data_IF_379583303679
#
_entry.id   IF_379583303679
#
_cell.length_a   1.000
_cell.length_b   1.000
_cell.length_c   1.000
_cell.angle_alpha   90.00
_cell.angle_beta   90.00
_cell.angle_gamma   90.00
#
_symmetry.space_group_name_H-M   'P 1'
#
loop_
_entity.id
_entity.type
_entity.pdbx_description
1 polymer ?
#
# COMPACT_ATOMS: atom_id res chain seq x y z
N UNK A 1 -9.53 -0.33 -15.65
CA UNK A 1 -8.05 -0.51 -15.59
C UNK A 1 -7.60 0.01 -17.08
N UNK A 2 -6.65 1.10 -16.04
CA UNK A 2 -5.86 1.86 -16.79
C UNK A 2 -3.84 1.40 -16.46
N UNK A 3 -3.54 1.04 -17.26
CA UNK A 3 -2.26 1.41 -17.29
C UNK A 3 -0.88 2.50 -17.49
N UNK A 4 -0.47 3.17 -16.24
CA UNK A 4 0.41 4.33 -17.05
C UNK A 4 1.46 3.62 -17.40
N UNK A 5 2.69 4.69 -18.50
CA UNK A 5 3.56 4.14 -19.02
C UNK A 5 4.72 4.02 -17.56
N UNK A 6 4.50 4.97 -16.57
CA UNK A 6 5.46 4.79 -15.43
C UNK A 6 5.19 3.30 -14.78
N UNK A 7 4.16 2.75 -14.91
CA UNK A 7 3.60 1.48 -13.89
C UNK A 7 3.90 0.53 -14.88
N UNK A 8 4.58 0.62 -16.31
CA UNK A 8 5.13 0.03 -17.05
C UNK A 8 6.35 -0.25 -16.88
N UNK A 9 6.83 0.78 -17.21
CA UNK A 9 8.55 1.15 -16.29
C UNK A 9 8.76 0.45 -15.38
N UNK A 10 8.37 0.76 -13.97
CA UNK A 10 8.19 0.51 -13.06
C UNK A 10 7.86 -1.73 -12.79
N UNK A 11 7.16 -1.86 -13.52
CA UNK A 11 7.28 -3.36 -13.64
C UNK A 11 8.47 -4.36 -14.18
N UNK A 12 9.01 -3.60 -15.13
CA UNK A 12 10.19 -4.20 -15.80
C UNK A 12 11.55 -4.34 -15.10
N UNK A 13 11.38 -2.65 -14.47
CA UNK A 13 12.36 -2.67 -13.50
C UNK A 13 12.14 -3.43 -11.95
N UNK A 14 11.20 -3.90 -11.84
CA UNK A 14 11.07 -4.87 -10.76
C UNK A 14 11.34 -6.00 -10.92
N UNK A 15 10.91 -6.77 -12.41
CA UNK A 15 11.06 -7.64 -12.84
C UNK A 15 12.80 -7.76 -12.81
N UNK A 16 13.59 -7.37 -13.11
CA UNK A 16 15.16 -6.75 -13.59
C UNK A 16 15.92 -7.03 -12.25
N UNK A 17 14.83 -6.22 -10.88
CA UNK A 17 15.68 -6.46 -9.45
C UNK A 17 15.56 -7.89 -8.72
N UNK A 18 14.75 -8.20 -8.96
CA UNK A 18 14.40 -9.82 -8.61
C UNK A 18 15.29 -10.78 -9.17
N UNK A 19 15.79 -10.56 -10.55
CA UNK A 19 16.23 -11.46 -10.91
C UNK A 19 18.08 -11.20 -10.15
N UNK A 20 18.19 -9.75 -10.07
CA UNK A 20 19.26 -9.46 -9.67
C UNK A 20 20.02 -9.20 -8.53
N UNK A 21 19.12 -8.36 -7.59
CA UNK A 21 19.49 -8.77 -6.50
C UNK A 21 18.17 -8.25 -5.49
N UNK A 22 18.48 -8.54 -4.38
CA UNK A 22 17.42 -7.78 -3.12
C UNK A 22 17.55 -6.68 -2.75
N UNK A 23 18.81 -6.43 -2.85
CA UNK A 23 19.51 -4.74 -2.61
C UNK A 23 19.24 -3.93 -3.62
N UNK A 24 19.14 -4.28 -5.45
CA UNK A 24 18.67 -3.64 -6.56
C UNK A 24 16.89 -3.32 -6.17
N UNK A 25 16.05 -3.99 -5.65
CA UNK A 25 15.00 -4.21 -5.24
C UNK A 25 14.47 -3.68 -4.36
N UNK A 26 15.34 -3.26 -3.07
CA UNK A 26 15.58 -2.06 -2.26
C UNK A 26 15.34 -0.92 -2.75
N UNK A 27 16.78 -0.86 -3.35
CA UNK A 27 17.12 0.76 -3.76
C UNK A 27 15.80 1.40 -5.30
N UNK A 28 15.41 0.31 -5.73
CA UNK A 28 13.84 0.36 -6.73
C UNK A 28 12.72 0.90 -5.61
N UNK A 29 12.42 0.43 -4.49
CA UNK A 29 11.58 0.15 -3.34
C UNK A 29 11.48 2.17 -3.04
N UNK A 30 12.82 2.54 -2.67
CA UNK A 30 12.98 4.02 -1.75
C UNK A 30 13.19 4.91 -3.22
N UNK A 31 13.96 4.64 -4.35
CA UNK A 31 13.46 5.80 -5.41
C UNK A 31 11.91 5.65 -6.03
N UNK A 32 11.41 4.54 -6.19
CA UNK A 32 9.94 4.84 -6.79
C UNK A 32 9.00 5.19 -5.61
N UNK A 33 9.71 4.80 -4.29
CA UNK A 33 8.41 5.49 -3.11
C UNK A 33 8.53 7.16 -3.06
N UNK A 34 9.53 7.99 -3.68
CA UNK A 34 9.53 9.00 -3.87
C UNK A 34 8.49 9.57 -5.11
N UNK A 35 8.04 8.86 -5.21
CA UNK A 35 6.83 9.35 -6.78
C UNK A 35 5.40 9.03 -6.05
N UNK A 36 4.86 9.06 -4.72
CA UNK A 36 3.58 8.81 -4.27
C UNK A 36 2.78 9.31 -4.94
N UNK A 37 2.79 10.19 -5.14
CA UNK A 37 1.80 11.07 -5.96
C UNK A 37 1.47 10.55 -7.50
N UNK A 38 2.26 9.63 -8.08
CA UNK A 38 2.36 9.51 -9.33
C UNK A 38 1.10 7.87 -8.89
N UNK A 39 0.45 7.49 -10.29
CA UNK A 39 -0.43 6.78 -10.37
C UNK A 39 0.33 5.42 -11.53
N UNK A 40 0.19 4.53 -11.03
CA UNK A 40 1.11 2.97 -11.68
C UNK A 40 -0.07 2.06 -12.57
N UNK A 41 -1.00 2.29 -11.79
CA UNK A 41 -1.79 1.72 -12.00
C UNK A 41 -3.08 1.69 -11.25
N UNK A 42 -4.41 2.24 -12.33
CA UNK A 42 -5.71 2.27 -11.89
C UNK A 42 -6.94 0.89 -11.58
N UNK A 43 -7.62 0.62 -10.44
CA UNK A 43 -8.45 -0.31 -10.44
C UNK A 43 -9.21 0.73 -9.98
N UNK A 44 -10.58 0.94 -11.11
CA UNK A 44 -11.83 1.89 -10.29
C UNK A 44 -11.51 3.24 -9.90
N UNK A 45 -11.54 3.08 -8.41
CA UNK A 45 -11.29 4.12 -7.97
C UNK A 45 -9.98 3.83 -6.96
N UNK A 46 -9.46 2.45 -6.57
CA UNK A 46 -8.28 2.33 -5.95
C UNK A 46 -6.96 2.84 -7.04
N UNK A 47 -6.02 3.74 -6.71
CA UNK A 47 -4.69 3.64 -7.43
C UNK A 47 -3.59 3.10 -6.68
N UNK A 48 -3.04 2.12 -7.60
CA UNK A 48 -1.53 1.38 -7.11
C UNK A 48 -0.56 2.60 -7.61
N UNK A 49 0.46 2.91 -6.29
CA UNK A 49 1.57 4.03 -6.98
C UNK A 49 2.57 3.10 -7.52
N UNK A 50 3.51 3.71 -7.67
CA UNK A 50 5.04 2.75 -8.40
C UNK A 50 5.70 2.34 -7.13
N UNK A 51 5.67 2.98 -5.72
CA UNK A 51 5.84 2.64 -4.70
C UNK A 51 5.16 1.21 -3.87
N UNK A 52 4.10 1.12 -4.03
CA UNK A 52 3.05 -0.14 -3.95
C UNK A 52 3.78 -1.16 -4.87
N UNK A 53 3.94 -0.76 -6.02
CA UNK A 53 4.39 -2.07 -6.55
C UNK A 53 5.41 -2.47 -6.82
N UNK A 54 6.70 -1.35 -6.41
CA UNK A 54 8.08 -1.94 -6.30
C UNK A 54 8.53 -2.44 -5.00
N UNK A 55 7.50 -2.18 -3.81
CA UNK A 55 7.44 -2.78 -2.46
C UNK A 55 6.89 -4.23 -2.67
N UNK A 56 6.05 -4.57 -3.56
CA UNK A 56 5.66 -6.15 -4.01
C UNK A 56 6.73 -6.75 -4.36
N UNK A 57 7.59 -6.17 -5.58
CA UNK A 57 8.90 -6.83 -6.23
C UNK A 57 9.67 -7.18 -5.00
N UNK A 58 10.18 -6.07 -3.84
CA UNK A 58 11.14 -6.07 -3.23
C UNK A 58 10.64 -7.29 -1.98
N UNK A 59 9.52 -7.82 -1.68
CA UNK A 59 8.87 -8.75 -0.99
C UNK A 59 9.28 -9.91 -1.58
N UNK A 60 8.90 -10.03 -3.04
CA UNK A 60 9.27 -11.03 -3.79
C UNK A 60 10.40 -11.37 -3.85
N UNK A 61 11.49 -10.59 -4.00
CA UNK A 61 13.14 -10.72 -4.19
C UNK A 61 13.25 -11.19 -2.97
N UNK A 62 13.21 -10.88 -1.61
CA UNK A 62 13.22 -11.30 -0.27
C UNK A 62 12.60 -12.64 -0.06
N UNK A 63 11.53 -13.38 -0.27
CA UNK A 63 11.07 -14.24 -0.31
C UNK A 63 11.59 -15.85 -0.76
N UNK A 64 12.14 -15.01 -2.76
CA UNK A 64 13.11 -15.93 -3.40
C UNK A 64 14.07 -16.10 -2.97
N UNK A 65 14.96 -15.25 -2.60
CA UNK A 65 16.17 -15.29 -2.00
C UNK A 65 16.68 -15.26 -0.99
N UNK A 66 15.82 -15.37 0.24
CA UNK A 66 16.27 -15.79 1.43
C UNK A 66 15.36 -17.09 2.10
N UNK A 67 15.48 -17.86 1.24
CA UNK A 67 14.25 -18.85 2.11
C UNK A 67 13.05 -18.72 2.84
N UNK A 68 12.55 -17.66 1.58
CA UNK A 68 11.34 -17.21 2.58
C UNK A 68 10.71 -16.87 3.64
N UNK A 69 10.62 -18.39 4.72
CA UNK A 69 10.01 -18.23 5.37
C UNK A 69 10.96 -17.86 7.17
N UNK A 70 11.94 -18.24 6.62
CA UNK A 70 12.97 -17.83 8.06
C UNK A 70 13.09 -16.82 8.35
N UNK A 71 13.45 -16.03 6.95
CA UNK A 71 13.72 -14.52 7.41
C UNK A 71 12.55 -13.59 8.32
N UNK A 72 11.24 -14.44 7.54
CA UNK A 72 10.37 -13.60 8.05
C UNK A 72 9.83 -14.03 9.82
N UNK A 73 10.00 -15.33 9.93
CA UNK A 73 9.89 -15.60 11.28
C UNK A 73 11.01 -15.32 12.19
N UNK A 74 12.16 -14.86 12.19
CA UNK A 74 13.40 -14.29 12.60
C UNK A 74 12.62 -12.84 13.18
N UNK A 75 12.32 -12.13 12.05
CA UNK A 75 11.78 -10.55 12.05
C UNK A 75 10.60 -10.24 12.61
N UNK A 76 9.73 -11.46 12.66
CA UNK A 76 8.40 -11.20 13.42
C UNK A 76 8.64 -11.66 15.28
N UNK A 77 9.88 -12.10 15.49
CA UNK A 77 9.82 -12.56 17.07
C UNK A 77 9.76 -10.73 17.75
N UNK A 78 9.02 -11.02 19.22
CA UNK A 78 8.85 -10.07 19.98
C UNK A 78 10.32 -9.45 20.35
N UNK A 79 9.99 -7.98 20.26
CA UNK A 79 10.85 -7.41 20.73
C UNK A 79 12.03 -6.70 19.46
N UNK A 80 11.32 -6.96 18.53
CA UNK A 80 12.17 -6.53 17.23
C UNK A 80 11.05 -5.73 16.07
N UNK A 81 11.78 -5.20 15.51
CA UNK A 81 11.24 -3.78 14.74
C UNK A 81 10.35 -4.61 14.19
N UNK A 82 10.36 -5.23 13.39
CA UNK A 82 9.28 -5.80 12.30
C UNK A 82 8.36 -6.70 13.14
N UNK A 83 8.13 -7.00 14.45
CA UNK A 83 7.13 -7.36 15.00
C UNK A 83 5.99 -6.30 15.42
N UNK A 84 6.67 -5.29 15.79
CA UNK A 84 6.24 -3.56 15.82
C UNK A 84 5.58 -3.42 14.67
N UNK A 85 6.15 -3.53 13.30
CA UNK A 85 4.92 -2.95 12.14
C UNK A 85 4.38 -4.01 12.24
N UNK A 86 4.58 -5.54 11.94
CA UNK A 86 3.56 -6.29 11.84
C UNK A 86 2.16 -5.62 12.88
N UNK A 87 2.06 -5.68 14.50
CA UNK A 87 0.94 -4.63 14.86
C UNK A 87 0.72 -3.53 14.50
N UNK A 88 1.65 -2.45 13.72
CA UNK A 88 1.08 -0.98 13.37
C UNK A 88 -0.04 -1.42 12.26
N UNK A 89 0.42 -2.37 11.18
CA UNK A 89 -0.47 -2.86 9.91
C UNK A 89 -1.49 -3.42 10.33
N UNK A 90 -1.70 -4.35 11.10
CA UNK A 90 -2.95 -4.82 11.97
C UNK A 90 -4.05 -3.80 12.23
N UNK A 91 -3.13 -2.98 13.07
CA UNK A 91 -3.90 -1.73 13.61
C UNK A 91 -4.07 -0.89 12.91
N UNK A 92 -3.69 -0.45 11.43
CA UNK A 92 -3.99 0.26 10.67
C UNK A 92 -5.21 -0.22 10.06
N UNK A 93 -5.18 -1.67 9.38
CA UNK A 93 -5.84 -2.63 9.00
C UNK A 93 -7.46 -2.53 9.63
N UNK A 94 -7.31 -2.92 11.06
CA UNK A 94 -8.41 -2.60 11.44
C UNK A 94 -9.11 -1.80 11.95
N UNK A 95 -8.57 -0.51 11.93
CA UNK A 95 -8.49 0.71 11.96
C UNK A 95 -10.20 1.03 10.73
N UNK A 96 -9.18 0.58 9.78
CA UNK A 96 -9.86 1.46 8.60
C UNK A 96 -11.01 0.42 7.99
N UNK A 97 -11.14 -0.56 8.94
CA UNK A 97 -12.21 -1.26 8.41
C UNK A 97 -13.48 -1.17 9.61
N UNK A 98 -12.98 -1.03 11.09
CA UNK A 98 -13.89 -0.63 11.93
C UNK A 98 -14.22 0.64 12.83
N UNK A 99 -13.86 1.56 12.36
CA UNK A 99 -13.47 2.83 12.80
C UNK A 99 -14.62 3.36 11.91
N UNK A 100 -14.98 3.41 10.52
CA UNK A 100 -16.47 3.92 9.97
C UNK A 100 -17.61 3.12 10.36
N UNK A 101 -17.72 2.11 10.91
CA UNK A 101 -18.36 1.08 11.15
C UNK A 101 -18.89 1.65 12.66
N UNK A 102 -17.91 1.80 13.60
CA UNK A 102 -18.63 2.37 15.10
C UNK A 102 -19.04 3.86 15.06
N UNK A 103 -18.51 4.36 13.98
CA UNK A 103 -18.95 5.90 13.96
C UNK A 103 -19.76 6.33 13.30
N UNK A 104 -20.26 5.23 12.62
CA UNK A 104 -21.02 5.65 11.71
C UNK A 104 -22.48 6.62 11.66
N UNK A 105 -22.77 7.77 10.92
CA UNK A 105 -23.40 8.91 11.20
C UNK A 105 -22.81 9.75 12.41
N UNK A 106 -21.97 9.86 13.39
CA UNK A 106 -21.39 10.42 14.30
C UNK A 106 -20.68 11.19 14.09
N UNK A 107 -20.01 11.44 12.80
CA UNK A 107 -18.88 12.28 12.29
C UNK A 107 -19.50 13.10 10.72
N UNK A 108 -19.14 13.94 11.04
CA UNK A 108 -19.01 14.44 9.93
C UNK A 108 -17.64 14.50 9.05
N UNK A 109 -17.25 13.90 7.81
CA UNK A 109 -16.36 13.73 6.88
C UNK A 109 -16.89 14.91 5.27
N UNK A 110 -15.40 15.28 5.22
CA UNK A 110 -15.31 15.63 3.58
C UNK A 110 -14.70 14.38 2.53
N UNK A 111 -15.98 13.56 1.99
CA UNK A 111 -15.31 12.88 0.93
C UNK A 111 -13.95 13.66 -0.46
N UNK A 112 -13.64 12.53 -0.26
CA UNK A 112 -12.45 12.66 -1.32
C UNK A 112 -13.06 12.38 -2.55
N UNK A 113 -14.02 13.34 -3.38
CA UNK A 113 -14.76 12.90 -4.22
C UNK A 113 -13.85 14.09 -5.33
N UNK A 114 -13.15 13.70 -6.75
CA UNK A 114 -12.25 14.83 -7.71
C UNK A 114 -13.57 15.51 -7.93
N UNK A 115 -15.09 14.99 -8.74
CA UNK A 115 -15.85 15.51 -9.07
C UNK A 115 -16.94 16.23 -8.67
N UNK A 116 -16.68 16.54 -7.31
CA UNK A 116 -18.11 17.46 -6.92
C UNK A 116 -17.20 18.91 -6.86
N UNK A 117 -17.84 20.38 -7.10
CA UNK A 117 -17.23 21.03 -7.54
C UNK A 117 -17.68 21.82 -5.79
N UNK A 118 -18.18 21.36 -5.31
CA UNK A 118 -18.76 22.29 -3.64
C UNK A 118 -18.53 20.76 -2.49
N UNK A 119 -17.16 21.19 -2.08
CA UNK A 119 -17.27 20.29 -0.33
C UNK A 119 -18.16 20.60 0.58
N UNK A 120 -19.19 19.94 0.51
CA UNK A 120 -20.38 19.24 1.48
C UNK A 120 -19.60 18.35 2.22
N UNK A 121 -20.06 18.83 3.77
CA UNK A 121 -19.68 17.67 4.88
C UNK A 121 -21.01 16.29 5.04
N UNK A 122 -20.78 15.76 4.63
CA UNK A 122 -21.52 13.94 4.46
C UNK A 122 -21.19 13.37 5.91
N UNK A 123 -22.07 12.66 6.34
CA UNK A 123 -22.06 11.98 7.52
C UNK A 123 -20.90 10.41 7.32
N UNK A 124 -20.40 10.50 7.92
CA UNK A 124 -19.23 9.26 8.54
C UNK A 124 -20.22 7.70 7.85
N UNK A 125 -19.97 7.22 6.64
CA UNK A 125 -20.62 5.49 6.78
C UNK A 125 -19.45 5.13 5.87
N UNK A 126 -19.60 3.69 6.43
CA UNK A 126 -19.05 2.49 5.20
C UNK A 126 -19.15 2.51 3.93
N UNK A 127 -17.93 2.29 3.77
CA UNK A 127 -17.67 2.69 1.91
C UNK A 127 -16.92 2.28 1.57
N UNK A 128 -16.88 1.60 0.17
CA UNK A 128 -15.68 1.47 -0.74
C UNK A 128 -14.18 1.95 -0.62
N UNK A 129 -14.46 3.07 -0.56
CA UNK A 129 -13.23 3.88 -0.37
C UNK A 129 -12.28 3.45 0.96
N UNK A 130 -12.90 3.10 1.91
CA UNK A 130 -12.78 2.60 3.08
C UNK A 130 -11.54 1.55 3.19
N UNK A 131 -11.85 0.60 2.18
CA UNK A 131 -11.43 -1.18 2.15
C UNK A 131 -10.12 -0.20 1.10
N UNK A 132 -10.41 0.97 0.26
CA UNK A 132 -8.99 1.43 -0.18
C UNK A 132 -7.92 1.44 0.64
N UNK A 133 -8.59 2.55 1.54
CA UNK A 133 -7.68 2.94 2.50
C UNK A 133 -6.85 1.68 3.19
N UNK A 134 -7.60 0.61 3.86
CA UNK A 134 -6.93 -0.48 4.40
C UNK A 134 -6.11 -0.84 3.20
N UNK A 135 -5.50 -1.44 1.98
CA UNK A 135 -4.95 -1.41 1.33
C UNK A 135 -3.79 -0.33 1.06
N UNK A 136 -3.64 0.22 1.77
CA UNK A 136 -2.41 1.54 1.90
C UNK A 136 -1.43 1.57 2.89
N UNK A 137 -1.96 0.52 3.67
CA UNK A 137 -1.49 0.02 5.11
C UNK A 137 -0.66 -0.68 5.12
#
# INVERSE_FOLDING_TARGET
>A
MSIELIGLITFGLGVLAVLRSSAMALTLACCMGLLGAASAMSFGSANITPGHLSLGFLVLAVLIRNRGFDFATVAMQQGRPGFLLLLLCIWGFSSSILMPRLFAGEFMVFPMNADRKFIIEVPLYPSGANFNQAVYF
#
